data_IF_017243619262
#
_entry.id   IF_017243619262
#
_cell.length_a   1.000
_cell.length_b   1.000
_cell.length_c   1.000
_cell.angle_alpha   90.00
_cell.angle_beta   90.00
_cell.angle_gamma   90.00
#
_symmetry.space_group_name_H-M   'P 1'
#
loop_
_entity.id
_entity.type
_entity.pdbx_description
1 polymer ?
#
# COMPACT_ATOMS: atom_id res chain seq x y z
N UNK A 1 44.28 -22.32 33.90
CA UNK A 1 43.99 -21.74 32.56
C UNK A 1 43.07 -20.46 32.79
N UNK A 2 43.81 -19.73 32.54
CA UNK A 2 42.97 -18.22 33.02
C UNK A 2 42.31 -17.94 31.52
N UNK A 3 41.25 -17.65 31.51
CA UNK A 3 40.33 -17.11 30.10
C UNK A 3 40.68 -15.79 29.85
N UNK A 4 40.32 -15.22 28.59
CA UNK A 4 41.02 -13.72 28.20
C UNK A 4 39.92 -12.96 28.92
N UNK A 5 40.81 -12.20 29.73
CA UNK A 5 40.18 -10.60 30.66
C UNK A 5 39.51 -9.77 29.64
N UNK A 6 39.60 -9.49 28.34
CA UNK A 6 38.65 -8.85 27.62
C UNK A 6 37.17 -9.06 27.65
N UNK A 7 37.03 -10.41 27.49
CA UNK A 7 35.29 -11.10 28.08
C UNK A 7 34.83 -10.17 28.62
N UNK A 8 35.48 -9.87 29.87
CA UNK A 8 34.38 -9.63 30.64
C UNK A 8 34.68 -7.46 30.38
N UNK A 9 34.98 -7.32 29.52
CA UNK A 9 34.55 -5.62 29.06
C UNK A 9 33.68 -5.45 28.23
N UNK A 10 32.71 -4.55 29.12
CA UNK A 10 31.95 -4.22 28.21
C UNK A 10 31.62 -3.68 26.73
N UNK A 11 32.36 -3.30 26.43
CA UNK A 11 33.01 -2.45 24.92
C UNK A 11 33.48 -3.62 23.69
N UNK A 12 33.98 -4.76 24.49
CA UNK A 12 34.75 -5.87 23.62
C UNK A 12 34.24 -6.07 22.72
N UNK A 13 34.46 -6.31 21.40
CA UNK A 13 33.17 -6.31 20.21
C UNK A 13 33.18 -8.17 20.02
N UNK A 14 33.86 -8.84 20.61
CA UNK A 14 33.55 -10.33 20.64
C UNK A 14 32.40 -10.80 21.52
N UNK A 15 32.06 -9.76 22.14
CA UNK A 15 31.30 -10.27 23.59
C UNK A 15 29.67 -10.41 22.39
N UNK A 16 29.23 -11.65 22.60
CA UNK A 16 27.92 -11.99 22.40
C UNK A 16 26.69 -10.58 22.31
N UNK A 17 27.01 -10.06 22.98
CA UNK A 17 25.99 -9.32 23.50
C UNK A 17 26.40 -7.82 22.41
N UNK A 18 27.44 -7.76 21.91
CA UNK A 18 27.97 -6.60 21.45
C UNK A 18 27.78 -6.97 19.79
N UNK A 19 28.39 -8.33 19.29
CA UNK A 19 28.12 -9.05 17.97
C UNK A 19 26.52 -8.57 17.92
N UNK A 20 25.53 -9.66 18.84
CA UNK A 20 24.16 -9.27 18.26
C UNK A 20 23.80 -7.67 18.14
N UNK A 21 24.33 -6.71 18.55
CA UNK A 21 23.72 -5.30 18.87
C UNK A 21 24.37 -4.30 17.24
N UNK A 22 25.89 -5.35 16.60
CA UNK A 22 26.10 -4.61 15.67
C UNK A 22 25.20 -5.49 14.64
N UNK A 23 24.99 -6.87 14.53
CA UNK A 23 24.13 -7.31 13.57
C UNK A 23 22.71 -6.78 13.78
N UNK A 24 22.04 -6.37 14.68
CA UNK A 24 20.81 -5.40 14.58
C UNK A 24 20.11 -3.93 13.59
N UNK A 25 21.56 -3.38 13.63
CA UNK A 25 21.89 -2.60 12.87
C UNK A 25 22.19 -2.76 11.66
N UNK A 26 23.21 -3.75 11.90
CA UNK A 26 23.44 -3.81 10.27
C UNK A 26 21.94 -4.61 9.17
N UNK A 27 21.28 -5.21 10.30
CA UNK A 27 19.85 -5.71 9.26
C UNK A 27 19.05 -3.98 9.68
N UNK A 28 19.15 -3.63 10.17
CA UNK A 28 18.34 -2.30 9.99
C UNK A 28 18.75 -1.43 8.82
N UNK A 29 19.79 -1.07 8.91
CA UNK A 29 20.43 -0.76 7.48
C UNK A 29 20.37 -0.88 6.47
N UNK A 30 19.81 -2.48 6.09
CA UNK A 30 20.08 -3.13 4.94
C UNK A 30 18.11 -3.24 4.72
N UNK A 31 17.51 -3.50 6.00
CA UNK A 31 16.44 -2.75 5.55
C UNK A 31 15.67 -1.90 5.34
N UNK A 32 16.69 -0.44 5.03
CA UNK A 32 16.47 0.47 4.86
C UNK A 32 16.66 0.46 3.66
N UNK A 33 18.22 0.13 3.52
CA UNK A 33 18.72 0.53 1.96
C UNK A 33 17.83 -0.15 0.62
N UNK A 34 17.04 -1.35 1.46
CA UNK A 34 16.10 -2.29 0.26
C UNK A 34 14.82 -1.15 -0.04
N UNK A 35 14.47 -0.76 1.05
CA UNK A 35 13.19 0.16 0.97
C UNK A 35 13.50 1.20 0.12
N UNK A 36 14.55 2.34 0.21
CA UNK A 36 15.23 2.97 -0.80
C UNK A 36 15.29 2.70 -2.32
N UNK A 37 15.85 1.47 -1.89
CA UNK A 37 16.23 1.03 -3.91
C UNK A 37 14.90 0.82 -4.43
N UNK A 38 13.81 0.10 -3.66
CA UNK A 38 12.24 -0.28 -4.06
C UNK A 38 11.78 1.22 -4.30
N UNK A 39 11.42 2.28 -3.64
CA UNK A 39 11.01 3.71 -3.91
C UNK A 39 11.78 4.35 -5.81
N UNK A 40 13.20 4.06 -5.00
CA UNK A 40 13.73 4.42 -6.60
C UNK A 40 13.59 3.79 -7.69
N UNK A 41 13.24 2.16 -8.10
CA UNK A 41 13.13 1.71 -8.97
C UNK A 41 11.41 2.27 -9.35
N UNK A 42 10.46 2.61 -8.51
CA UNK A 42 9.22 2.59 -9.01
C UNK A 42 9.13 4.10 -9.34
N UNK A 43 10.24 5.03 -8.86
CA UNK A 43 10.54 6.28 -9.93
C UNK A 43 10.80 6.34 -10.39
N UNK A 44 12.27 5.60 -11.04
CA UNK A 44 12.17 5.05 -12.47
C UNK A 44 11.58 4.42 -13.34
N UNK A 45 10.17 3.70 -12.85
CA UNK A 45 9.10 2.96 -13.82
C UNK A 45 8.70 4.22 -14.37
N UNK A 46 8.15 4.60 -13.09
CA UNK A 46 7.37 6.10 -13.29
C UNK A 46 7.60 7.09 -14.69
N UNK A 47 8.94 7.59 -14.37
CA UNK A 47 9.89 8.24 -15.65
C UNK A 47 9.77 7.99 -17.01
N UNK A 48 10.34 6.18 -16.93
CA UNK A 48 10.14 5.73 -18.29
C UNK A 48 8.40 5.84 -18.91
N UNK A 49 7.51 5.73 -18.23
CA UNK A 49 5.95 5.55 -18.33
C UNK A 49 6.27 6.89 -18.65
N UNK A 50 6.91 7.92 -17.88
CA UNK A 50 6.27 9.50 -18.65
C UNK A 50 6.60 9.53 -19.74
N UNK A 51 7.89 9.53 -19.89
CA UNK A 51 8.72 9.63 -21.05
C UNK A 51 8.14 9.12 -22.20
N UNK A 52 7.83 7.68 -22.36
CA UNK A 52 6.79 7.00 -23.61
C UNK A 52 5.79 7.66 -24.11
N UNK A 53 4.96 8.23 -22.87
CA UNK A 53 3.64 9.14 -22.86
C UNK A 53 3.97 10.37 -23.91
N UNK A 54 5.45 11.16 -23.37
CA UNK A 54 5.23 12.54 -24.15
C UNK A 54 5.77 12.08 -25.64
N UNK A 55 6.51 10.98 -25.74
CA UNK A 55 7.07 10.55 -26.78
C UNK A 55 6.02 10.39 -27.96
N UNK A 56 4.69 9.14 -27.30
CA UNK A 56 3.56 9.15 -27.90
C UNK A 56 2.71 10.38 -28.40
N UNK A 57 2.42 11.50 -27.36
CA UNK A 57 1.65 13.12 -27.89
C UNK A 57 2.60 13.81 -28.87
N UNK A 58 4.14 13.57 -28.51
CA UNK A 58 5.01 14.22 -29.58
C UNK A 58 4.21 13.47 -31.37
N UNK A 59 4.45 12.25 -31.19
CA UNK A 59 4.25 11.28 -32.40
C UNK A 59 2.97 12.20 -33.13
N UNK A 60 2.00 12.48 -32.32
CA UNK A 60 0.50 12.89 -32.72
C UNK A 60 -0.81 12.20 -32.32
N UNK A 61 -0.18 11.14 -30.99
CA UNK A 61 -0.94 10.88 -30.14
C UNK A 61 -2.28 11.78 -29.16
N UNK A 62 -2.94 11.12 -28.82
CA UNK A 62 -3.96 11.48 -27.91
C UNK A 62 -3.40 12.02 -26.17
N UNK A 63 -3.39 13.37 -26.28
CA UNK A 63 -2.64 13.77 -24.82
C UNK A 63 -3.85 12.84 -23.36
N UNK A 64 -3.08 12.38 -22.88
CA UNK A 64 -3.82 11.74 -21.45
C UNK A 64 -3.95 13.09 -20.52
N UNK A 65 -5.10 13.22 -19.78
CA UNK A 65 -5.50 13.46 -18.63
C UNK A 65 -4.75 13.47 -17.75
N UNK A 66 -4.10 14.19 -16.97
CA UNK A 66 -3.19 13.68 -15.85
C UNK A 66 -4.41 13.91 -14.68
N UNK A 67 -4.72 12.83 -14.36
CA UNK A 67 -5.78 12.96 -13.01
C UNK A 67 -5.57 11.92 -12.85
N UNK A 68 -6.33 12.59 -11.22
CA UNK A 68 -6.03 11.29 -9.84
C UNK A 68 -7.24 10.51 -10.00
N UNK A 69 -7.33 9.37 -10.76
CA UNK A 69 -8.27 8.39 -10.98
C UNK A 69 -9.09 8.19 -9.77
N UNK A 70 -8.16 7.36 -8.57
CA UNK A 70 -9.25 7.11 -7.69
C UNK A 70 -9.22 8.24 -6.74
N UNK A 71 -8.88 9.68 -6.79
CA UNK A 71 -9.59 10.59 -6.31
C UNK A 71 -10.71 11.36 -6.54
N UNK A 72 -10.93 11.32 -7.92
CA UNK A 72 -12.05 11.96 -8.84
C UNK A 72 -12.68 11.00 -9.55
N UNK A 73 -12.95 9.28 -9.19
CA UNK A 73 -13.28 8.39 -9.60
C UNK A 73 -14.41 8.37 -8.74
N UNK A 74 -15.22 9.38 -8.16
CA UNK A 74 -16.26 8.79 -7.33
C UNK A 74 -16.95 7.83 -7.76
N UNK A 75 -18.22 7.71 -6.45
CA UNK A 75 -19.81 6.79 -7.52
C UNK A 75 -20.03 7.00 -8.31
N UNK A 76 -20.32 8.57 -8.44
CA UNK A 76 -21.08 9.46 -9.36
C UNK A 76 -20.37 9.16 -10.86
N UNK A 77 -19.22 9.00 -10.71
CA UNK A 77 -18.57 9.81 -12.24
C UNK A 77 -18.29 8.23 -13.01
N UNK A 78 -19.75 7.48 -13.09
CA UNK A 78 -19.91 6.51 -14.41
C UNK A 78 -21.04 5.46 -13.86
N UNK A 79 -21.34 5.50 -12.18
CA UNK A 79 -22.44 4.43 -12.23
C UNK A 79 -23.64 4.98 -12.20
N UNK A 80 -25.08 4.00 -12.99
CA UNK A 80 -26.92 4.41 -13.09
C UNK A 80 -26.90 3.93 -11.85
N UNK A 81 -26.41 3.76 -10.37
CA UNK A 81 -26.77 2.85 -9.57
C UNK A 81 -26.36 3.50 -8.20
N UNK A 82 -26.26 4.66 -8.03
CA UNK A 82 -26.09 4.76 -6.58
C UNK A 82 -28.20 5.39 -6.02
N UNK A 83 -28.63 3.54 -6.04
CA UNK A 83 -29.84 4.36 -5.53
C UNK A 83 -30.25 5.04 -4.46
N UNK A 84 -31.27 6.17 -4.18
CA UNK A 84 -31.05 6.86 -3.31
C UNK A 84 -31.57 6.66 -1.88
N UNK A 85 -31.59 5.83 -2.17
CA UNK A 85 -31.47 4.54 -0.95
C UNK A 85 -29.99 4.28 0.26
N UNK A 86 -29.09 4.11 -0.54
CA UNK A 86 -27.43 3.89 -0.16
C UNK A 86 -26.84 5.44 0.33
N UNK A 87 -27.55 6.46 -0.64
CA UNK A 87 -27.13 7.90 -0.26
C UNK A 87 -27.83 8.32 0.83
N UNK A 88 -29.28 8.29 1.18
CA UNK A 88 -29.97 8.39 1.97
C UNK A 88 -29.50 7.71 3.54
N UNK A 89 -28.88 6.38 3.19
CA UNK A 89 -28.30 6.13 4.54
C UNK A 89 -27.02 6.86 5.16
N UNK A 90 -26.21 7.06 4.43
CA UNK A 90 -24.84 7.26 4.37
C UNK A 90 -25.11 8.62 4.85
N UNK A 91 -26.36 9.45 4.30
CA UNK A 91 -26.21 11.01 4.97
C UNK A 91 -27.39 10.61 6.18
N UNK A 92 -27.70 9.43 6.93
CA UNK A 92 -28.77 9.42 8.22
C UNK A 92 -29.43 9.42 7.92
N UNK A 93 -30.07 9.56 6.92
CA UNK A 93 -31.81 9.82 6.85
C UNK A 93 -32.43 8.99 6.61
N UNK A 94 -32.76 7.55 6.78
CA UNK A 94 -33.26 6.56 7.04
C UNK A 94 -32.45 4.97 7.42
N UNK A 95 -32.79 4.11 8.12
CA UNK A 95 -32.21 2.80 8.96
C UNK A 95 -31.81 2.18 7.94
N UNK A 96 -31.20 1.06 8.21
CA UNK A 96 -31.22 -0.11 6.83
C UNK A 96 -31.88 -1.48 7.67
N UNK A 97 -32.91 -1.19 8.19
CA UNK A 97 -33.71 -2.78 8.74
C UNK A 97 -34.74 -3.95 8.47
N UNK A 98 -34.81 -3.23 7.08
CA UNK A 98 -35.35 -3.72 5.98
C UNK A 98 -34.82 -4.41 4.97
N UNK A 99 -32.87 -4.15 4.82
CA UNK A 99 -32.12 -4.42 3.69
C UNK A 99 -31.35 -6.06 4.31
N UNK A 100 -31.70 -6.52 4.92
CA UNK A 100 -30.64 -7.18 5.81
C UNK A 100 -31.71 -8.94 6.01
N UNK A 101 -32.86 -9.04 6.09
CA UNK A 101 -34.15 -9.61 6.10
C UNK A 101 -34.17 -10.79 5.03
N UNK A 102 -33.56 -10.34 3.53
CA UNK A 102 -34.09 -10.95 2.28
C UNK A 102 -33.19 -12.51 2.05
N UNK A 103 -31.90 -12.20 2.35
CA UNK A 103 -31.12 -13.49 1.86
C UNK A 103 -31.25 -14.77 2.90
N UNK A 104 -31.75 -15.00 4.03
CA UNK A 104 -31.85 -15.89 4.18
C UNK A 104 -33.10 -16.97 3.56
N UNK A 105 -33.79 -16.00 3.13
CA UNK A 105 -35.07 -17.26 2.53
C UNK A 105 -34.76 -17.75 1.20
N UNK A 106 -33.98 -17.20 0.24
CA UNK A 106 -33.95 -17.59 -0.86
C UNK A 106 -32.81 -19.19 -0.88
N UNK A 107 -32.01 -18.64 0.07
CA UNK A 107 -30.68 -19.59 -0.06
C UNK A 107 -31.82 -21.35 0.46
N UNK A 108 -32.77 -21.37 1.01
CA UNK A 108 -33.55 -22.56 1.82
C UNK A 108 -34.53 -23.11 0.64
N UNK A 109 -35.25 -22.27 -0.43
CA UNK A 109 -35.34 -23.08 -1.71
C UNK A 109 -34.74 -24.18 -3.26
N UNK A 110 -33.69 -23.73 -2.84
CA UNK A 110 -32.57 -24.86 -3.83
C UNK A 110 -31.51 -25.93 -3.01
N UNK A 111 -32.58 -26.56 -2.39
CA UNK A 111 -32.02 -27.39 -1.96
C UNK A 111 -33.31 -29.18 -2.52
#
# INVERSE_FOLDING_TARGET
>A
MGGDLNLKKSWHPVLMSNQKRVWEEEKKALDERKKIDQVLKERAEERQIQELQQMQEAAGGKKRVDRVDWMYGGPADGQKGTTEEMESYLLGKRRLDGLVKRDATEAMQKA
#
